data_IF_199076531009
#
_entry.id   IF_199076531009
#
_cell.length_a   1.000
_cell.length_b   1.000
_cell.length_c   1.000
_cell.angle_alpha   90.00
_cell.angle_beta   90.00
_cell.angle_gamma   90.00
#
_symmetry.space_group_name_H-M   'P 1'
#
loop_
_entity.id
_entity.type
_entity.pdbx_description
1 polymer ?
#
# COMPACT_ATOMS: atom_id res chain seq x y z
N UNK A 1 6.87 -15.59 -20.44
CA UNK A 1 7.27 -14.15 -19.56
C UNK A 1 5.53 -13.95 -19.05
N UNK A 2 4.09 -14.43 -19.55
CA UNK A 2 3.27 -14.30 -18.91
C UNK A 2 2.92 -14.49 -17.44
N UNK A 3 4.09 -15.26 -16.67
CA UNK A 3 3.96 -15.45 -15.51
C UNK A 3 4.37 -14.30 -14.23
N UNK A 4 4.83 -13.34 -14.26
CA UNK A 4 4.67 -11.84 -13.49
C UNK A 4 3.52 -11.18 -13.90
N UNK A 5 2.24 -11.46 -14.61
CA UNK A 5 1.77 -10.64 -14.91
C UNK A 5 0.06 -11.13 -13.99
N UNK A 6 0.63 -13.16 -13.75
CA UNK A 6 -0.65 -13.94 -13.40
C UNK A 6 -0.94 -13.47 -11.68
N UNK A 7 -1.57 -13.19 -11.10
CA UNK A 7 -2.24 -13.35 -9.39
C UNK A 7 -0.99 -14.37 -8.76
N UNK A 8 -2.10 -15.55 -9.38
CA UNK A 8 -1.20 -16.97 -8.63
C UNK A 8 -0.29 -17.15 -8.50
N UNK A 9 0.57 -16.46 -9.64
CA UNK A 9 2.27 -16.51 -9.37
C UNK A 9 2.75 -15.99 -7.75
N UNK A 10 1.93 -15.05 -7.66
CA UNK A 10 2.24 -14.44 -5.93
C UNK A 10 1.63 -14.55 -4.82
N UNK A 11 1.20 -16.38 -5.18
CA UNK A 11 0.17 -16.92 -4.16
C UNK A 11 1.47 -17.14 -3.17
N UNK A 12 2.66 -17.61 -3.56
CA UNK A 12 3.52 -18.30 -3.14
C UNK A 12 5.04 -17.31 -2.68
N UNK A 13 4.90 -16.07 -3.27
CA UNK A 13 5.62 -15.08 -3.03
C UNK A 13 5.79 -14.38 -4.42
N UNK A 14 6.67 -13.27 -3.99
CA UNK A 14 7.17 -12.77 -5.07
C UNK A 14 8.05 -13.57 -5.74
N UNK A 15 8.19 -13.60 -7.50
CA UNK A 15 9.24 -14.58 -8.20
C UNK A 15 10.60 -13.95 -8.50
N UNK A 16 11.25 -13.69 -7.47
CA UNK A 16 12.58 -13.09 -7.29
C UNK A 16 13.40 -13.70 -8.21
N UNK A 17 13.70 -14.47 -8.62
CA UNK A 17 14.34 -15.39 -9.60
C UNK A 17 14.24 -15.00 -10.62
N UNK A 18 12.99 -15.30 -11.06
CA UNK A 18 12.36 -15.18 -12.11
C UNK A 18 12.89 -13.63 -12.80
N UNK A 19 12.33 -12.71 -12.07
CA UNK A 19 12.30 -10.97 -11.90
C UNK A 19 14.06 -10.83 -12.29
N UNK A 20 15.30 -11.88 -11.51
CA UNK A 20 16.65 -11.46 -11.66
C UNK A 20 17.01 -12.06 -13.16
N UNK A 21 16.90 -13.25 -13.22
CA UNK A 21 16.74 -13.97 -14.66
C UNK A 21 16.57 -12.57 -15.83
N UNK A 22 15.14 -12.41 -16.57
CA UNK A 22 14.58 -11.57 -16.99
C UNK A 22 15.44 -10.17 -17.10
N UNK A 23 15.80 -9.55 -15.45
CA UNK A 23 16.46 -8.09 -15.03
C UNK A 23 18.06 -8.07 -16.01
N UNK A 24 18.67 -9.26 -16.14
CA UNK A 24 19.99 -9.82 -16.46
C UNK A 24 19.93 -10.06 -17.65
N UNK A 25 18.84 -10.56 -18.49
CA UNK A 25 18.80 -11.03 -19.73
C UNK A 25 18.11 -9.78 -21.01
N UNK A 26 16.98 -9.04 -20.48
CA UNK A 26 16.11 -8.52 -21.06
C UNK A 26 15.31 -7.52 -19.80
N UNK A 27 15.86 -6.57 -19.75
CA UNK A 27 15.52 -5.68 -18.81
C UNK A 27 14.30 -4.81 -18.90
N UNK A 28 14.49 -4.84 -20.18
CA UNK A 28 12.72 -4.30 -20.79
C UNK A 28 12.21 -5.59 -21.67
N UNK A 29 11.25 -5.85 -21.33
CA UNK A 29 10.83 -6.99 -21.76
C UNK A 29 8.62 -6.97 -21.87
N UNK A 30 8.42 -7.50 -23.35
CA UNK A 30 7.00 -7.83 -23.18
C UNK A 30 6.46 -8.58 -22.64
N UNK A 31 5.30 -8.52 -22.34
CA UNK A 31 4.61 -9.50 -21.05
C UNK A 31 3.24 -9.11 -21.58
N UNK A 32 2.78 -10.57 -22.40
CA UNK A 32 1.08 -10.47 -22.54
C UNK A 32 0.45 -10.44 -21.03
N UNK A 33 -0.76 -9.89 -21.44
CA UNK A 33 -2.29 -9.48 -20.38
C UNK A 33 -3.06 -10.52 -20.97
N UNK A 34 -3.32 -12.14 -20.21
CA UNK A 34 -4.16 -12.86 -20.33
C UNK A 34 -5.33 -13.21 -19.85
N UNK A 35 -6.20 -13.28 -20.11
CA UNK A 35 -7.55 -13.32 -19.24
C UNK A 35 -7.52 -13.96 -18.05
N UNK A 36 -8.04 -13.55 -17.01
CA UNK A 36 -8.03 -13.77 -15.66
C UNK A 36 -9.53 -13.51 -15.38
N UNK A 37 -9.83 -15.41 -14.82
CA UNK A 37 -11.29 -15.04 -14.40
C UNK A 37 -11.64 -14.62 -15.08
N UNK A 38 -13.21 -13.91 -14.90
CA UNK A 38 -13.99 -12.90 -15.96
C UNK A 38 -13.33 -11.96 -16.42
N UNK A 39 -12.04 -10.96 -15.98
CA UNK A 39 -11.26 -9.98 -16.44
C UNK A 39 -10.78 -10.62 -18.00
N UNK A 40 -11.37 -10.24 -19.00
CA UNK A 40 -10.74 -10.52 -20.78
C UNK A 40 -8.96 -10.02 -20.70
N UNK A 41 -8.74 -10.40 -22.01
CA UNK A 41 -7.15 -10.03 -22.00
C UNK A 41 -6.90 -8.88 -22.73
N UNK A 42 -5.88 -7.95 -22.20
CA UNK A 42 -5.38 -6.58 -22.62
C UNK A 42 -4.61 -7.03 -23.81
N UNK A 43 -3.45 -6.01 -24.48
CA UNK A 43 -3.07 -5.96 -25.61
C UNK A 43 -1.93 -6.40 -24.86
N UNK A 44 -0.87 -6.16 -23.79
CA UNK A 44 -0.01 -6.28 -23.16
C UNK A 44 0.86 -5.36 -22.52
N UNK A 45 2.18 -5.68 -22.53
CA UNK A 45 2.61 -4.21 -21.96
C UNK A 45 4.64 -4.43 -21.81
N UNK A 46 5.12 -3.44 -21.35
CA UNK A 46 6.84 -3.37 -21.69
C UNK A 46 7.00 -3.39 -20.20
N UNK A 47 6.99 -4.67 -19.78
CA UNK A 47 7.83 -4.46 -17.90
C UNK A 47 9.22 -3.86 -17.87
N UNK A 48 9.57 -3.13 -16.81
CA UNK A 48 10.47 -2.18 -16.53
C UNK A 48 11.46 -3.05 -15.30
N UNK A 49 12.44 -3.44 -15.22
CA UNK A 49 12.74 -4.17 -14.06
C UNK A 49 14.36 -3.18 -13.44
N UNK A 50 14.88 -2.65 -14.67
CA UNK A 50 16.44 -2.25 -13.64
C UNK A 50 16.04 -0.98 -12.92
N UNK A 51 16.93 -0.78 -12.05
CA UNK A 51 16.38 0.71 -11.34
C UNK A 51 16.87 1.96 -11.71
N UNK A 52 17.45 1.88 -12.58
CA UNK A 52 18.03 3.03 -13.37
C UNK A 52 16.86 3.25 -14.13
N UNK A 53 16.33 2.60 -15.11
CA UNK A 53 14.65 2.77 -16.21
C UNK A 53 14.00 2.96 -15.15
N UNK A 54 13.79 2.16 -14.43
CA UNK A 54 12.37 2.34 -13.30
C UNK A 54 12.37 4.12 -12.77
N UNK A 55 13.94 4.47 -12.37
CA UNK A 55 13.71 5.74 -12.23
C UNK A 55 13.35 6.75 -13.34
N UNK A 56 14.60 6.12 -14.40
CA UNK A 56 14.00 7.29 -15.83
C UNK A 56 12.46 7.43 -15.69
N UNK A 57 11.33 5.91 -16.38
CA UNK A 57 10.58 6.12 -16.77
C UNK A 57 9.30 6.87 -15.22
N UNK A 58 9.77 6.79 -14.18
CA UNK A 58 9.02 7.38 -13.23
C UNK A 58 9.38 9.15 -13.21
N UNK A 59 10.25 9.63 -13.49
CA UNK A 59 10.78 11.26 -13.53
C UNK A 59 10.46 11.45 -14.69
N UNK A 60 10.30 11.14 -16.01
CA UNK A 60 10.15 11.93 -17.00
C UNK A 60 8.75 11.39 -17.62
N UNK A 61 7.50 12.19 -16.61
CA UNK A 61 6.01 12.23 -17.34
C UNK A 61 5.72 12.41 -18.67
N UNK A 62 6.75 13.85 -19.08
CA UNK A 62 6.72 14.25 -20.87
C UNK A 62 6.75 12.91 -22.03
N UNK A 63 7.04 11.78 -21.56
CA UNK A 63 7.44 10.72 -22.52
C UNK A 63 6.82 9.44 -21.70
N UNK A 64 6.61 9.58 -20.45
CA UNK A 64 5.78 8.31 -20.17
C UNK A 64 4.83 8.75 -18.77
N UNK A 65 3.56 9.19 -19.58
CA UNK A 65 2.79 9.52 -18.52
C UNK A 65 1.81 8.47 -17.77
N UNK A 66 1.54 9.19 -16.68
CA UNK A 66 0.13 8.63 -15.74
C UNK A 66 -1.41 9.09 -16.31
N UNK A 67 -1.43 9.98 -17.16
CA UNK A 67 -2.87 10.26 -17.61
C UNK A 67 -3.38 9.29 -18.79
N UNK A 68 -2.31 9.21 -19.35
CA UNK A 68 -3.07 8.71 -21.26
C UNK A 68 -3.43 7.36 -20.78
N UNK A 69 -3.42 6.24 -19.76
CA UNK A 69 -3.93 4.85 -19.65
C UNK A 69 -3.98 4.87 -18.42
N UNK A 70 -4.21 5.66 -17.66
CA UNK A 70 -3.90 5.75 -15.69
C UNK A 70 -2.95 4.96 -15.43
N UNK A 71 -2.62 4.08 -13.91
CA UNK A 71 -1.72 3.88 -13.57
C UNK A 71 -1.63 2.41 -13.03
N UNK A 72 -3.11 1.67 -13.37
CA UNK A 72 -3.29 0.01 -13.20
C UNK A 72 -2.67 -0.43 -14.74
N UNK A 73 -2.18 -1.88 -14.36
CA UNK A 73 -2.61 -2.68 -15.75
C UNK A 73 -3.22 -2.89 -16.60
N UNK A 74 -4.37 -2.92 -15.78
CA UNK A 74 -5.58 -2.95 -16.85
C UNK A 74 -6.04 -1.80 -16.90
N UNK A 75 -6.90 -1.76 -18.19
CA UNK A 75 -7.24 -0.98 -18.70
C UNK A 75 -8.54 -0.54 -17.80
N UNK A 76 -9.38 0.59 -17.53
CA UNK A 76 -10.80 0.93 -17.45
C UNK A 76 -11.93 0.18 -18.19
N UNK A 77 -12.50 -0.17 -18.22
CA UNK A 77 -14.08 -0.88 -19.18
C UNK A 77 -14.55 0.13 -20.05
N UNK A 78 -14.61 1.30 -19.73
CA UNK A 78 -15.16 2.33 -20.71
C UNK A 78 -14.25 3.55 -20.66
N UNK A 79 -14.67 4.07 -21.74
CA UNK A 79 -14.05 5.42 -21.77
C UNK A 79 -14.40 6.56 -20.80
N UNK A 80 -15.55 6.64 -20.36
CA UNK A 80 -15.87 7.31 -18.76
C UNK A 80 -15.76 6.67 -17.79
N UNK A 81 -15.05 5.58 -17.58
CA UNK A 81 -14.82 5.39 -16.61
C UNK A 81 -12.94 5.72 -16.58
N UNK A 82 -11.89 5.85 -18.11
CA UNK A 82 -11.15 6.25 -17.65
C UNK A 82 -11.22 7.44 -17.49
N UNK A 83 -11.91 8.46 -18.29
CA UNK A 83 -12.08 9.70 -17.68
C UNK A 83 -12.26 9.99 -16.37
N UNK A 84 -13.36 9.54 -15.23
CA UNK A 84 -13.43 9.64 -14.32
C UNK A 84 -12.21 9.16 -13.28
N UNK A 85 -10.99 8.17 -13.61
CA UNK A 85 -9.90 7.47 -12.91
C UNK A 85 -8.94 8.56 -13.55
N UNK A 86 -8.85 8.99 -14.59
CA UNK A 86 -7.54 10.29 -14.82
C UNK A 86 -8.29 11.55 -13.56
N UNK A 87 -8.95 11.61 -13.23
CA UNK A 87 -9.24 12.95 -12.05
C UNK A 87 -8.58 12.66 -10.86
N UNK A 88 -8.51 12.08 -10.69
CA UNK A 88 -7.17 11.18 -9.45
C UNK A 88 -6.09 11.80 -9.44
N UNK A 89 -5.30 12.21 -8.26
CA UNK A 89 -4.06 12.63 -8.31
C UNK A 89 -2.78 11.25 -8.76
N UNK A 90 -2.92 10.77 -8.74
CA UNK A 90 -2.00 9.42 -9.00
C UNK A 90 -2.28 9.37 -10.90
N UNK A 91 -2.92 9.68 -11.19
CA UNK A 91 -3.25 9.03 -12.88
C UNK A 91 -3.39 10.79 -13.19
N UNK A 92 -2.89 11.73 -12.94
CA UNK A 92 -2.28 12.84 -13.80
C UNK A 92 -0.97 13.22 -13.89
N UNK A 93 -1.06 13.80 -15.16
CA UNK A 93 0.82 14.49 -15.26
C UNK A 93 0.83 16.06 -14.73
N UNK A 94 2.17 16.39 -14.47
CA UNK A 94 2.23 17.91 -14.21
C UNK A 94 1.57 19.01 -15.24
N UNK A 95 0.90 20.07 -15.20
CA UNK A 95 1.45 20.97 -13.99
C UNK A 95 -0.38 20.46 -13.56
N UNK A 96 -1.19 19.23 -13.81
CA UNK A 96 -2.38 19.30 -12.95
C UNK A 96 -2.15 17.84 -11.66
N UNK A 97 -1.39 17.07 -11.86
CA UNK A 97 -0.40 16.46 -10.44
C UNK A 97 -0.21 17.58 -9.79
N UNK A 98 0.60 18.32 -10.16
CA UNK A 98 1.56 19.33 -9.45
C UNK A 98 0.01 20.06 -8.45
N UNK A 99 -1.17 20.41 -9.30
CA UNK A 99 -1.66 21.50 -8.83
C UNK A 99 -2.53 20.33 -7.39
N UNK A 100 -3.26 19.48 -8.19
CA UNK A 100 -3.84 18.34 -6.86
C UNK A 100 -2.87 18.26 -5.73
N UNK A 101 -1.68 17.92 -5.81
CA UNK A 101 -0.37 17.39 -5.08
C UNK A 101 -0.29 18.86 -3.68
N UNK A 102 -0.43 19.83 -4.13
CA UNK A 102 -0.12 21.58 -3.45
C UNK A 102 -1.08 21.54 -2.33
N UNK A 103 -2.19 21.13 -3.06
CA UNK A 103 -3.56 21.45 -2.24
C UNK A 103 -3.69 20.22 -0.49
N UNK A 104 -2.67 19.20 -0.94
CA UNK A 104 -2.88 18.07 0.02
C UNK A 104 -1.03 18.33 1.20
N UNK A 105 -0.56 19.01 0.62
CA UNK A 105 0.99 18.48 0.83
C UNK A 105 0.91 19.38 2.57
N UNK A 106 0.53 20.01 2.38
CA UNK A 106 0.25 20.60 3.88
C UNK A 106 0.42 19.43 4.92
N UNK A 107 -0.81 18.98 4.96
CA UNK A 107 -1.09 17.70 6.02
C UNK A 107 0.26 16.69 6.04
N UNK A 108 1.16 16.97 5.60
CA UNK A 108 2.16 15.45 5.21
C UNK A 108 3.72 16.59 5.73
N UNK A 109 3.84 17.82 6.02
CA UNK A 109 4.70 18.64 6.26
C UNK A 109 5.61 17.94 7.53
N UNK A 110 6.55 18.23 8.28
CA UNK A 110 7.47 17.95 9.03
C UNK A 110 6.43 17.79 10.20
N UNK A 111 6.29 19.74 10.78
CA UNK A 111 5.36 20.00 11.55
C UNK A 111 4.06 19.04 11.46
N UNK A 112 3.58 19.29 10.43
CA UNK A 112 1.77 18.10 10.69
C UNK A 112 2.37 17.12 11.13
N UNK A 113 3.24 16.36 10.83
CA UNK A 113 3.42 15.11 11.14
C UNK A 113 3.89 14.81 12.66
N UNK A 114 5.32 16.03 12.81
CA UNK A 114 4.93 15.92 14.18
C UNK A 114 4.29 15.95 15.33
N UNK A 115 3.37 16.79 15.29
CA UNK A 115 1.80 17.15 16.15
C UNK A 115 1.40 15.59 15.98
N UNK A 116 1.50 14.40 15.14
CA UNK A 116 0.86 13.46 14.78
C UNK A 116 1.80 12.51 15.59
N UNK A 117 2.54 12.37 15.57
CA UNK A 117 4.18 11.06 15.86
C UNK A 117 3.75 10.87 17.78
N UNK A 118 3.50 11.76 18.28
CA UNK A 118 3.00 11.28 20.03
C UNK A 118 1.95 10.09 19.60
N UNK A 119 0.56 10.85 19.08
CA UNK A 119 -0.08 10.04 19.39
C UNK A 119 -0.35 8.40 18.63
N UNK A 120 0.73 8.34 17.59
CA UNK A 120 1.09 6.96 16.76
C UNK A 120 2.00 6.14 17.84
N UNK A 121 2.83 6.95 18.44
CA UNK A 121 3.68 6.17 19.32
C UNK A 121 2.49 5.39 19.95
N UNK A 122 1.85 6.37 21.01
CA UNK A 122 1.41 5.97 22.02
C UNK A 122 0.13 4.89 21.73
N UNK A 123 -0.58 4.95 20.26
CA UNK A 123 -1.09 4.08 19.55
C UNK A 123 -0.58 2.69 19.58
N UNK A 124 0.34 2.61 19.25
CA UNK A 124 1.15 1.19 18.58
C UNK A 124 1.43 1.00 20.17
N UNK A 125 1.68 1.79 21.34
CA UNK A 125 2.26 1.05 22.32
C UNK A 125 0.69 0.41 23.09
N UNK A 126 -0.24 0.70 22.93
CA UNK A 126 -1.84 0.40 23.41
C UNK A 126 -1.80 -0.82 23.12
N UNK A 127 -1.97 -0.68 21.40
CA UNK A 127 -2.23 -2.08 20.79
C UNK A 127 -1.51 -3.06 21.11
N UNK A 128 0.35 -2.94 21.07
CA UNK A 128 0.82 -4.22 21.54
C UNK A 128 0.88 -4.27 23.39
N UNK A 129 0.56 -3.57 23.87
CA UNK A 129 0.12 -3.40 25.68
C UNK A 129 -1.09 -4.73 25.71
N UNK A 130 -1.87 -4.26 24.45
CA UNK A 130 -3.49 -4.95 24.72
C UNK A 130 -3.16 -6.61 24.60
N UNK A 131 -2.11 -6.88 23.74
CA UNK A 131 -2.11 -8.56 23.62
C UNK A 131 -0.62 -9.08 24.06
N UNK A 132 -0.07 -8.25 25.37
CA UNK A 132 1.20 -8.48 25.53
C UNK A 132 1.16 -9.65 26.86
N UNK A 133 -0.20 -9.86 27.45
CA UNK A 133 -0.28 -11.50 28.48
C UNK A 133 -0.73 -12.49 27.86
N UNK A 134 -0.90 -11.88 26.26
CA UNK A 134 -1.28 -13.53 25.87
C UNK A 134 -0.57 -14.65 25.60
N UNK A 135 0.82 -13.83 24.97
CA UNK A 135 1.67 -14.20 24.37
C UNK A 135 1.47 -15.43 23.15
N UNK A 136 0.96 -14.90 22.15
CA UNK A 136 0.82 -14.81 21.01
C UNK A 136 -0.61 -14.00 20.41
N UNK A 137 -0.22 -13.61 19.29
CA UNK A 137 -0.86 -12.69 18.39
C UNK A 137 -1.29 -13.09 16.93
N UNK A 138 -2.23 -12.74 15.62
CA UNK A 138 -2.04 -12.10 14.76
C UNK A 138 -1.60 -11.16 14.55
N UNK A 139 -0.74 -10.97 13.76
CA UNK A 139 0.41 -9.89 13.78
C UNK A 139 -0.52 -8.91 12.77
N UNK A 140 -0.76 -9.43 11.48
CA UNK A 140 -1.88 -8.71 10.76
C UNK A 140 -2.69 -8.09 10.95
N UNK A 141 -3.68 -8.85 11.92
CA UNK A 141 -4.60 -8.21 12.88
C UNK A 141 -4.35 -7.43 13.56
N UNK A 142 -3.34 -6.92 14.28
CA UNK A 142 -3.15 -6.40 15.44
C UNK A 142 -2.02 -4.71 14.93
N UNK A 143 -1.28 -5.05 13.61
CA UNK A 143 -1.04 -4.23 12.91
C UNK A 143 -2.35 -3.59 12.14
N UNK A 144 -2.82 -3.93 11.71
CA UNK A 144 -3.67 -3.51 10.69
C UNK A 144 -4.95 -2.19 11.55
N UNK A 145 -4.86 -2.05 12.89
CA UNK A 145 -5.69 -0.96 13.70
C UNK A 145 -4.61 0.53 13.51
N UNK A 146 -3.39 0.69 13.52
CA UNK A 146 -2.59 1.51 13.31
C UNK A 146 -2.55 2.37 11.98
N UNK A 147 -2.55 2.12 10.77
CA UNK A 147 -2.79 2.92 9.65
C UNK A 147 -3.87 3.12 9.24
N UNK A 148 -5.03 2.63 9.40
CA UNK A 148 -6.60 2.63 9.70
C UNK A 148 -6.92 4.30 10.29
N UNK A 149 -6.59 4.36 11.73
CA UNK A 149 -6.73 4.94 13.08
C UNK A 149 -5.80 6.75 12.50
N UNK A 150 -4.99 6.39 12.51
CA UNK A 150 -4.04 7.42 11.42
C UNK A 150 -4.11 8.09 10.52
N UNK A 151 -4.73 7.38 9.49
CA UNK A 151 -5.62 7.91 8.44
C UNK A 151 -7.35 8.69 8.69
N UNK A 152 -7.75 8.20 9.49
CA UNK A 152 -9.28 8.63 10.14
C UNK A 152 -8.61 9.55 10.26
N UNK A 153 -7.46 10.08 11.66
CA UNK A 153 -7.11 11.63 12.15
C UNK A 153 -6.80 12.39 11.31
N UNK A 154 -5.74 12.07 9.93
CA UNK A 154 -5.35 12.75 8.83
C UNK A 154 -6.76 13.32 7.68
N UNK A 155 -7.43 12.52 7.60
CA UNK A 155 -8.73 12.53 6.36
C UNK A 155 -9.60 13.10 7.23
N UNK A 156 -9.77 13.75 8.81
CA UNK A 156 -10.90 13.91 9.82
C UNK A 156 -12.15 13.00 9.43
N UNK A 157 -11.84 11.74 9.54
CA UNK A 157 -13.26 10.54 9.58
C UNK A 157 -13.21 10.60 11.15
N UNK A 158 -14.66 10.64 11.62
CA UNK A 158 -14.89 10.19 12.81
C UNK A 158 -14.37 8.48 13.68
N UNK A 159 -13.75 8.56 14.55
CA UNK A 159 -13.18 7.37 15.15
C UNK A 159 -14.28 5.97 14.88
N UNK A 160 -15.79 6.54 15.14
CA UNK A 160 -16.48 5.19 15.15
C UNK A 160 -16.68 4.89 13.63
N UNK A 161 -16.26 5.90 12.62
CA UNK A 161 -16.35 5.67 11.23
C UNK A 161 -15.20 4.90 10.63
N UNK A 162 -14.24 4.58 11.16
CA UNK A 162 -12.82 4.22 10.48
C UNK A 162 -12.83 2.84 9.98
N UNK A 163 -13.60 2.25 10.37
CA UNK A 163 -13.82 0.81 10.32
C UNK A 163 -14.34 0.83 8.61
N UNK A 164 -15.50 1.80 8.08
CA UNK A 164 -15.25 2.01 6.80
C UNK A 164 -14.41 2.20 5.37
N UNK A 165 -13.43 2.78 6.28
CA UNK A 165 -11.89 2.64 5.41
C UNK A 165 -11.73 1.76 5.58
N UNK A 166 -11.57 0.86 6.27
CA UNK A 166 -11.18 -0.84 5.98
C UNK A 166 -11.93 -1.03 4.97
N UNK A 167 -13.31 -1.18 5.25
CA UNK A 167 -14.13 -1.92 4.15
C UNK A 167 -14.18 -1.76 2.69
N UNK A 168 -13.62 -0.14 2.37
CA UNK A 168 -13.75 0.66 0.79
C UNK A 168 -12.38 -0.49 0.69
N UNK A 169 -11.23 -0.15 1.41
CA UNK A 169 -10.14 -0.59 0.54
C UNK A 169 -9.83 -2.13 0.76
N UNK A 170 -10.70 -2.51 1.26
CA UNK A 170 -10.53 -4.20 1.10
C UNK A 170 -11.35 -4.47 -0.23
N UNK A 171 -12.40 -3.96 -0.26
CA UNK A 171 -13.52 -3.93 -1.51
C UNK A 171 -12.15 -3.72 -2.98
N UNK A 172 -11.60 -2.55 -3.07
CA UNK A 172 -11.12 -2.31 -4.03
C UNK A 172 -9.60 -2.91 -4.43
N UNK A 173 -9.30 -2.97 -3.22
CA UNK A 173 -7.72 -3.95 -3.11
C UNK A 173 -8.31 -5.68 -3.24
N UNK A 174 -8.90 -5.91 -2.82
CA UNK A 174 -8.99 -7.46 -2.24
C UNK A 174 -9.90 -8.19 -3.56
N UNK A 175 -10.05 -7.49 -5.20
CA UNK A 175 -10.76 -7.92 -5.65
C UNK A 175 -10.07 -8.85 -6.89
N UNK A 176 -8.60 -9.12 -6.59
CA UNK A 176 -7.41 -10.33 -7.33
C UNK A 176 -8.05 -11.67 -6.00
N UNK A 177 -8.32 -11.43 -4.49
CA UNK A 177 -8.52 -12.44 -3.54
C UNK A 177 -10.23 -12.15 -3.18
N UNK A 178 -10.95 -12.83 -3.19
CA UNK A 178 -12.19 -12.76 -2.77
C UNK A 178 -11.68 -13.17 -1.03
N UNK A 179 -11.23 -13.92 -0.71
CA UNK A 179 -11.67 -14.35 0.94
C UNK A 179 -10.98 -12.53 1.55
N UNK A 180 -10.01 -12.15 0.86
CA UNK A 180 -9.66 -10.73 0.90
C UNK A 180 -11.27 -9.21 1.07
N UNK A 181 -11.18 -9.31 -0.32
CA UNK A 181 -12.75 -8.69 -0.54
C UNK A 181 -13.77 -8.65 0.41
N UNK A 182 -14.15 -9.36 0.95
CA UNK A 182 -15.08 -10.28 1.99
C UNK A 182 -14.63 -9.84 3.13
N UNK A 183 -13.39 -9.76 3.58
CA UNK A 183 -13.10 -9.93 5.12
C UNK A 183 -13.71 -8.35 6.11
N UNK A 184 -14.28 -7.98 5.71
CA UNK A 184 -14.69 -6.19 6.32
C UNK A 184 -16.24 -6.41 7.06
N UNK A 185 -15.96 -6.03 8.18
CA UNK A 185 -17.50 -5.95 9.01
C UNK A 185 -17.51 -4.64 9.90
N UNK A 186 -18.08 -3.33 8.82
CA UNK A 186 -18.16 -2.63 9.45
C UNK A 186 -19.91 -2.91 10.47
N UNK A 187 -19.48 -2.69 11.63
CA UNK A 187 -20.65 -2.40 12.49
C UNK A 187 -21.70 -1.42 12.89
N UNK A 188 -22.88 -1.42 12.21
CA UNK A 188 -23.94 -0.60 12.04
C UNK A 188 -23.82 0.21 13.09
N UNK A 189 -24.01 -0.50 14.59
CA UNK A 189 -24.26 -0.18 16.14
C UNK A 189 -23.21 0.97 16.70
N UNK A 190 -22.36 0.81 15.94
CA UNK A 190 -20.94 1.62 16.30
C UNK A 190 -20.71 2.43 15.21
N UNK A 191 -21.33 3.03 14.21
CA UNK A 191 -21.53 3.61 12.89
C UNK A 191 -21.53 5.51 13.57
N UNK A 192 -21.39 6.04 13.31
CA UNK A 192 -22.31 7.71 13.10
C UNK A 192 -23.08 7.40 12.36
N UNK A 193 -24.14 8.39 12.81
CA UNK A 193 -25.92 8.37 11.70
C UNK A 193 -25.28 8.36 10.28
N UNK A 194 -24.08 9.15 9.92
CA UNK A 194 -23.45 9.23 8.78
C UNK A 194 -22.98 8.30 7.94
N UNK A 195 -22.03 7.57 8.66
CA UNK A 195 -21.34 6.45 8.45
C UNK A 195 -22.13 5.28 8.48
N UNK A 196 -23.74 5.08 9.63
CA UNK A 196 -25.06 4.14 8.48
C UNK A 196 -25.00 4.74 7.36
N UNK A 197 -26.09 6.09 7.26
CA UNK A 197 -26.33 6.38 6.38
C UNK A 197 -25.65 5.79 4.76
N UNK A 198 -24.16 6.18 4.87
CA UNK A 198 -23.15 5.55 4.20
C UNK A 198 -23.18 4.24 3.52
N UNK A 199 -23.23 3.03 4.81
CA UNK A 199 -23.30 1.41 4.86
C UNK A 199 -24.87 1.29 3.49
N UNK A 200 -25.79 2.24 4.28
CA UNK A 200 -27.15 1.68 3.69
C UNK A 200 -27.70 1.81 2.04
N UNK A 201 -25.95 3.05 1.58
CA UNK A 201 -26.13 3.01 0.38
C UNK A 201 -25.11 1.90 -0.26
N UNK A 202 -24.30 1.40 -0.04
CA UNK A 202 -23.54 0.12 -0.52
C UNK A 202 -23.87 -0.33 -1.55
N UNK A 203 -23.29 -0.40 -2.86
CA UNK A 203 -23.88 -1.34 -3.77
C UNK A 203 -24.16 -3.19 -3.19
N UNK A 204 -24.84 -3.88 -3.45
CA UNK A 204 -25.09 -5.03 -3.52
C UNK A 204 -24.43 -5.84 -4.81
N UNK A 205 -24.90 -4.99 -6.18
CA UNK A 205 -24.94 -5.41 -7.34
C UNK A 205 -23.30 -5.73 -7.62
N UNK A 206 -23.19 -7.30 -7.71
CA UNK A 206 -22.02 -7.76 -7.83
C UNK A 206 -21.44 -7.81 -9.59
N UNK A 207 -22.16 -7.99 -10.42
CA UNK A 207 -22.23 -8.50 -11.72
C UNK A 207 -22.91 -7.16 -12.57
N UNK A 208 -22.60 -6.73 -13.70
CA UNK A 208 -22.94 -5.92 -14.86
C UNK A 208 -24.15 -6.77 -15.72
N UNK A 209 -25.32 -5.97 -16.45
CA UNK A 209 -26.24 -6.71 -16.91
C UNK A 209 -25.38 -7.81 -17.88
N UNK A 210 -24.46 -7.78 -18.08
CA UNK A 210 -24.06 -8.67 -19.41
C UNK A 210 -23.04 -9.60 -18.26
N UNK A 211 -23.08 -10.11 -16.93
CA UNK A 211 -22.47 -11.14 -16.55
C UNK A 211 -21.43 -10.93 -15.92
N UNK A 212 -20.70 -9.64 -16.55
CA UNK A 212 -19.21 -9.57 -15.74
C UNK A 212 -19.16 -8.99 -14.45
N UNK A 213 -18.11 -9.57 -13.63
CA UNK A 213 -18.28 -8.92 -12.62
C UNK A 213 -18.02 -7.23 -12.71
N UNK A 214 -18.53 -6.39 -11.50
CA UNK A 214 -18.77 -4.47 -11.36
C UNK A 214 -17.05 -4.39 -11.35
N UNK A 215 -16.53 -3.87 -11.63
CA UNK A 215 -15.38 -2.90 -11.63
C UNK A 215 -15.43 -2.64 -9.76
N UNK A 216 -15.01 -3.08 -9.03
CA UNK A 216 -15.11 -2.37 -7.47
C UNK A 216 -14.35 -1.30 -7.47
N UNK A 217 -13.33 -0.55 -8.53
CA UNK A 217 -13.03 1.14 -8.47
C UNK A 217 -14.04 1.40 -9.71
N UNK A 218 -14.71 1.01 -9.92
CA UNK A 218 -15.86 1.90 -10.64
C UNK A 218 -16.44 2.95 -9.45
N UNK A 219 -17.11 4.39 -10.38
CA UNK A 219 -17.99 5.05 -9.77
C UNK A 219 -19.28 4.34 -9.01
N UNK A 220 -19.79 3.94 -9.52
CA UNK A 220 -20.84 3.13 -8.99
C UNK A 220 -20.29 1.98 -8.24
N UNK A 221 -19.64 1.60 -7.99
CA UNK A 221 -19.56 1.04 -7.30
C UNK A 221 -19.01 1.03 -5.62
N UNK A 222 -18.66 2.60 -5.80
CA UNK A 222 -18.45 3.52 -4.48
C UNK A 222 -19.00 4.38 -4.28
N UNK A 223 -20.31 4.23 -4.91
CA UNK A 223 -21.59 5.33 -4.59
C UNK A 223 -21.59 5.73 -3.41
N UNK A 224 -21.30 4.55 -1.70
CA UNK A 224 -21.70 4.54 -0.60
C UNK A 224 -19.92 5.53 0.09
N UNK A 225 -19.33 5.40 -0.53
CA UNK A 225 -17.82 5.88 -0.25
C UNK A 225 -18.15 7.67 -0.64
N UNK A 226 -18.07 8.05 -2.04
CA UNK A 226 -18.76 9.24 -2.21
C UNK A 226 -19.35 9.96 -1.48
N UNK A 227 -20.71 9.50 -1.50
CA UNK A 227 -21.71 10.22 -0.60
C UNK A 227 -21.22 10.71 0.82
N UNK A 228 -20.88 9.54 1.67
CA UNK A 228 -20.09 9.76 2.71
C UNK A 228 -19.06 11.13 3.02
N UNK A 229 -17.98 10.88 1.72
CA UNK A 229 -17.21 11.76 1.55
C UNK A 229 -17.80 13.37 1.20
N UNK A 230 -18.63 13.75 0.61
CA UNK A 230 -19.44 14.66 0.27
C UNK A 230 -20.38 15.20 1.99
N UNK A 231 -20.73 13.99 2.16
CA UNK A 231 -21.56 14.48 3.09
C UNK A 231 -20.70 15.31 4.50
N UNK A 232 -19.86 14.38 4.63
CA UNK A 232 -18.33 14.76 5.48
C UNK A 232 -17.85 16.12 5.83
N UNK A 233 -17.24 16.68 3.88
CA UNK A 233 -16.89 17.41 3.66
C UNK A 233 -17.85 18.93 4.13
N UNK A 234 -19.18 18.74 4.40
CA UNK A 234 -19.91 19.70 5.03
C UNK A 234 -19.37 20.69 5.81
N UNK A 235 -19.16 19.71 7.13
CA UNK A 235 -18.72 19.85 8.23
C UNK A 235 -16.95 19.21 8.49
N UNK A 236 -16.21 19.39 7.68
CA UNK A 236 -14.86 18.91 7.79
C UNK A 236 -14.06 19.56 9.45
N UNK A 237 -13.34 18.48 9.73
CA UNK A 237 -12.73 19.00 10.84
C UNK A 237 -10.92 19.99 10.49
N UNK A 238 -11.13 20.65 11.09
CA UNK A 238 -10.20 22.14 10.60
C UNK A 238 -8.64 20.85 10.35
N UNK A 239 -7.91 21.67 9.36
CA UNK A 239 -6.56 21.28 9.10
C UNK A 239 -6.38 19.90 8.60
N UNK A 240 -7.37 19.19 8.34
CA UNK A 240 -7.66 17.61 8.11
C UNK A 240 -7.33 17.61 6.32
N UNK A 241 -7.18 16.76 5.90
CA UNK A 241 -7.05 16.53 4.35
C UNK A 241 -8.44 17.20 3.39
N UNK A 242 -9.18 16.49 4.23
CA UNK A 242 -10.81 16.24 3.87
C UNK A 242 -10.91 18.22 4.25
N UNK A 243 -10.87 19.15 4.79
CA UNK A 243 -10.96 20.28 5.03
C UNK A 243 -9.91 21.18 4.03
N UNK A 244 -8.89 20.44 3.58
CA UNK A 244 -8.11 21.45 2.51
C UNK A 244 -8.56 20.95 1.06
N UNK A 245 -9.11 19.93 0.56
CA UNK A 245 -9.85 19.17 -0.54
C UNK A 245 -11.15 20.05 -0.50
N UNK A 246 -12.01 20.38 0.45
CA UNK A 246 -13.16 21.35 0.30
C UNK A 246 -12.58 22.77 -0.58
N UNK A 247 -11.82 23.14 0.39
CA UNK A 247 -11.34 24.59 0.47
C UNK A 247 -10.64 24.55 -1.14
N UNK A 248 -10.07 23.72 -1.62
CA UNK A 248 -8.85 23.57 -2.84
C UNK A 248 -9.20 23.92 -3.71
N UNK A 249 -10.95 24.27 -4.13
CA UNK A 249 -11.24 24.33 -5.28
C UNK A 249 -11.62 23.28 -6.26
N UNK A 250 -11.31 21.93 -5.89
CA UNK A 250 -11.57 20.46 -6.66
C UNK A 250 -12.91 20.68 -7.28
N UNK A 251 -12.73 20.30 -8.79
CA UNK A 251 -14.22 19.25 -8.95
C UNK A 251 -14.78 18.12 -8.43
N UNK A 252 -15.79 18.21 -8.57
CA UNK A 252 -16.75 16.90 -7.75
C UNK A 252 -15.89 15.31 -8.04
N UNK A 253 -15.57 15.39 -8.72
CA UNK A 253 -14.98 13.83 -9.85
C UNK A 253 -13.55 14.11 -8.76
N UNK A 254 -12.94 14.80 -8.81
CA UNK A 254 -11.32 15.40 -8.82
C UNK A 254 -11.59 15.30 -6.97
N UNK A 255 -12.58 15.82 -6.33
CA UNK A 255 -12.90 15.25 -4.88
C UNK A 255 -13.41 14.02 -4.68
N UNK A 256 -13.86 13.45 -4.94
CA UNK A 256 -14.05 11.83 -4.91
C UNK A 256 -13.27 10.90 -5.04
N UNK A 257 -12.52 11.28 -6.49
CA UNK A 257 -11.16 10.40 -6.65
C UNK A 257 -9.74 10.50 -5.54
N UNK A 258 -10.08 12.10 -5.02
CA UNK A 258 -8.82 11.86 -3.88
C UNK A 258 -9.16 11.56 -2.71
N UNK A 259 -10.03 11.60 -2.74
CA UNK A 259 -11.00 11.01 -1.33
C UNK A 259 -10.62 9.30 -1.31
N UNK A 260 -11.08 8.69 -2.19
CA UNK A 260 -10.78 7.70 -2.82
C UNK A 260 -9.46 7.35 -2.73
N UNK A 261 -8.54 7.91 -2.97
CA UNK A 261 -7.17 7.98 -3.28
C UNK A 261 -6.26 7.41 -2.00
N UNK A 262 -6.91 8.71 -0.77
CA UNK A 262 -6.42 8.50 0.21
C UNK A 262 -6.83 7.59 1.29
N UNK A 263 -8.13 6.85 1.12
CA UNK A 263 -8.60 6.11 1.89
C UNK A 263 -8.29 4.44 1.28
N UNK A 264 -7.70 4.06 0.31
CA UNK A 264 -7.17 3.04 -0.14
C UNK A 264 -5.56 3.19 0.13
N UNK A 265 -4.81 4.17 -0.61
CA UNK A 265 -3.22 3.96 -0.61
C UNK A 265 -2.92 4.11 0.87
N UNK A 266 -3.32 5.02 1.58
CA UNK A 266 -2.36 5.44 3.31
C UNK A 266 -3.24 3.95 4.20
N UNK A 267 -4.32 3.12 3.88
CA UNK A 267 -4.61 1.85 4.99
C UNK A 267 -3.76 0.92 4.41
N UNK A 268 -3.74 0.40 3.61
CA UNK A 268 -3.40 -0.87 2.73
C UNK A 268 -1.44 -0.57 2.71
N UNK A 269 -0.73 -0.16 2.37
CA UNK A 269 0.58 0.18 2.24
C UNK A 269 1.34 -0.05 3.81
N UNK A 270 0.76 0.40 4.39
CA UNK A 270 1.32 0.35 5.84
C UNK A 270 1.12 -1.31 6.21
N UNK A 271 -0.51 -1.39 5.93
CA UNK A 271 -1.20 -2.81 7.04
C UNK A 271 -0.24 -3.97 6.08
N UNK A 272 0.82 -4.00 4.81
CA UNK A 272 0.90 -4.84 4.32
C UNK A 272 2.43 -4.72 4.82
N UNK A 273 3.08 -3.70 4.84
CA UNK A 273 4.89 -3.14 5.14
C UNK A 273 5.01 -3.50 6.39
N UNK A 274 3.92 -3.76 7.57
CA UNK A 274 4.42 -3.58 9.01
C UNK A 274 4.29 -5.08 9.39
N UNK A 275 3.61 -6.52 8.70
CA UNK A 275 3.67 -7.70 8.98
C UNK A 275 5.03 -8.11 7.72
N UNK A 276 5.12 -8.00 6.57
CA UNK A 276 5.72 -8.51 5.54
C UNK A 276 7.35 -7.76 6.38
N UNK A 277 7.43 -7.14 6.44
CA UNK A 277 9.10 -6.46 7.42
C UNK A 277 9.35 -7.47 8.38
N UNK A 278 8.08 -7.34 9.21
CA UNK A 278 8.43 -8.31 10.82
C UNK A 278 8.44 -9.39 10.25
N UNK A 279 7.81 -10.45 9.65
CA UNK A 279 8.12 -11.52 8.71
C UNK A 279 9.40 -11.76 8.21
N UNK A 280 10.18 -10.99 7.59
CA UNK A 280 11.63 -10.74 7.01
C UNK A 280 12.47 -10.81 8.30
N UNK A 281 12.06 -9.75 8.84
CA UNK A 281 12.75 -9.36 9.92
C UNK A 281 13.53 -11.33 11.03
N UNK A 282 12.40 -11.71 11.57
CA UNK A 282 12.35 -12.87 12.17
C UNK A 282 12.81 -13.95 11.63
N UNK A 283 12.27 -13.94 10.24
CA UNK A 283 13.25 -15.32 9.14
C UNK A 283 14.63 -14.68 9.02
N UNK A 284 15.52 -13.44 9.54
CA UNK A 284 16.47 -13.12 9.78
C UNK A 284 17.12 -13.21 11.18
N UNK A 285 17.33 -13.87 12.28
CA UNK A 285 18.05 -13.79 13.58
C UNK A 285 19.56 -13.39 13.76
N UNK A 286 19.81 -13.44 12.82
CA UNK A 286 21.09 -12.60 13.27
C UNK A 286 20.81 -10.98 13.29
N UNK A 287 20.10 -10.54 12.05
CA UNK A 287 19.54 -8.97 11.70
C UNK A 287 18.73 -8.64 12.87
N UNK A 288 17.67 -9.58 13.28
CA UNK A 288 16.88 -9.33 14.56
C UNK A 288 18.01 -9.01 15.86
N UNK A 289 18.87 -10.06 16.38
CA UNK A 289 19.62 -10.07 17.31
C UNK A 289 19.95 -8.69 17.46
N UNK A 290 20.74 -8.04 16.17
CA UNK A 290 21.52 -7.17 15.96
C UNK A 290 20.66 -5.89 16.09
N UNK A 291 19.56 -5.73 15.87
CA UNK A 291 18.69 -4.84 16.26
C UNK A 291 18.37 -4.68 17.80
N UNK A 292 17.81 -5.91 18.54
CA UNK A 292 18.04 -5.70 19.49
C UNK A 292 19.11 -4.80 20.50
N UNK A 293 20.37 -5.41 20.20
CA UNK A 293 21.48 -4.68 20.39
C UNK A 293 21.89 -3.37 20.32
N UNK A 294 21.64 -2.91 18.83
CA UNK A 294 21.59 -1.72 18.36
C UNK A 294 20.42 -0.93 18.19
N UNK A 295 19.34 -0.69 18.70
CA UNK A 295 18.16 0.15 18.72
C UNK A 295 18.24 1.39 17.51
N UNK A 296 19.49 2.08 17.71
CA UNK A 296 19.53 3.20 16.87
C UNK A 296 19.66 2.42 14.98
N UNK A 297 19.81 1.38 14.90
CA UNK A 297 18.96 0.61 13.39
C UNK A 297 18.18 0.70 13.39
N UNK A 298 16.93 0.88 14.14
CA UNK A 298 15.55 0.85 13.76
C UNK A 298 15.14 1.78 12.63
N UNK A 299 15.72 2.93 12.43
CA UNK A 299 15.44 3.68 10.96
C UNK A 299 16.04 3.15 9.98
N UNK A 300 17.32 2.51 9.60
CA UNK A 300 17.67 2.09 8.38
C UNK A 300 17.77 0.81 8.27
N UNK A 301 16.76 0.08 9.64
CA UNK A 301 15.83 -1.51 9.48
C UNK A 301 14.84 -1.75 8.77
N UNK A 302 14.07 0.00 8.84
CA UNK A 302 12.77 0.28 8.45
C UNK A 302 12.78 0.67 6.75
N UNK A 303 13.79 0.89 6.56
CA UNK A 303 14.72 1.17 5.22
C UNK A 303 14.54 -0.18 4.20
N UNK A 304 14.95 -0.71 5.04
CA UNK A 304 15.75 -2.30 4.58
C UNK A 304 14.15 -3.18 4.29
N UNK A 305 13.36 -3.31 5.69
CA UNK A 305 12.44 -3.97 5.18
C UNK A 305 11.32 -3.22 4.01
N UNK A 306 11.45 -2.17 3.83
CA UNK A 306 10.61 -1.58 2.52
C UNK A 306 11.60 -2.11 1.36
N UNK A 307 13.04 -1.79 1.17
CA UNK A 307 13.28 -2.50 -0.42
C UNK A 307 12.94 -3.76 -0.50
N UNK A 308 13.61 -4.70 0.62
CA UNK A 308 12.74 -6.46 0.94
C UNK A 308 11.66 -6.61 0.59
N UNK A 309 10.67 -5.89 1.50
CA UNK A 309 9.31 -6.37 1.15
C UNK A 309 8.59 -4.85 0.62
N UNK A 310 8.69 -4.75 -1.13
CA UNK A 310 7.75 -3.37 -0.98
C UNK A 310 6.64 -3.65 -1.31
N UNK A 311 5.04 -2.72 -0.56
CA UNK A 311 4.10 -3.35 -0.05
C UNK A 311 3.11 -3.21 -1.66
N UNK A 312 3.97 -2.28 -2.35
CA UNK A 312 3.09 -2.30 -3.96
C UNK A 312 4.53 -2.43 -5.01
N UNK A 313 3.98 -3.68 -5.62
CA UNK A 313 5.05 -3.96 -6.32
C UNK A 313 4.99 -3.60 -7.74
N UNK A 314 4.58 -2.83 -8.40
CA UNK A 314 4.40 -2.38 -9.98
C UNK A 314 3.35 -0.92 -9.50
N UNK A 315 3.61 0.03 -10.98
CA UNK A 315 2.71 0.87 -11.62
C UNK A 315 2.79 1.26 -13.09
N UNK A 316 2.08 1.44 -13.77
CA UNK A 316 1.81 1.74 -15.26
C UNK A 316 2.09 3.21 -15.41
N UNK A 317 2.70 3.47 -16.45
CA UNK A 317 2.73 4.22 -17.37
C UNK A 317 1.91 4.08 -19.04
N UNK A 318 2.23 4.62 -19.46
CA UNK A 318 1.92 5.03 -21.16
C UNK A 318 2.74 5.92 -21.72
N UNK A 319 3.35 5.42 -22.77
CA UNK A 319 4.20 6.23 -23.74
C UNK A 319 3.50 7.13 -24.67
N UNK A 320 4.05 8.41 -23.92
CA UNK A 320 3.37 9.63 -25.20
C UNK A 320 4.11 10.15 -26.54
N UNK A 321 5.00 8.71 -27.25
CA UNK A 321 5.47 9.25 -28.31
C UNK A 321 6.42 7.98 -28.49
N UNK A 322 6.77 7.90 -29.53
CA UNK A 322 7.74 6.42 -29.69
C UNK A 322 9.18 6.87 -29.11
N UNK A 323 9.32 5.53 -27.89
CA UNK A 323 10.54 6.02 -27.45
C UNK A 323 11.41 4.82 -27.14
N UNK A 324 13.05 5.29 -27.03
CA UNK A 324 13.95 3.88 -26.53
C UNK A 324 14.43 3.58 -25.05
N UNK A 325 14.38 2.62 -24.86
CA UNK A 325 14.61 2.58 -23.61
C UNK A 325 15.18 1.17 -23.18
N UNK A 326 16.52 1.35 -22.61
CA UNK A 326 17.62 0.00 -22.77
C UNK A 326 17.55 -1.06 -23.97
N UNK A 327 17.38 -0.09 -25.37
CA UNK A 327 17.83 -0.61 -26.73
C UNK A 327 16.26 -1.20 -27.03
N UNK A 328 15.21 -1.14 -26.66
CA UNK A 328 13.89 -1.36 -26.79
C UNK A 328 13.24 -0.18 -27.23
N UNK A 329 12.33 -0.35 -28.47
CA UNK A 329 11.23 0.95 -28.91
C UNK A 329 10.27 0.65 -28.51
N UNK A 330 9.72 1.49 -28.33
CA UNK A 330 8.59 0.99 -27.58
C UNK A 330 7.85 2.29 -27.67
N UNK A 331 6.47 1.98 -28.60
CA UNK A 331 5.38 2.85 -29.33
C UNK A 331 4.31 3.91 -28.53
N UNK A 332 4.69 4.97 -29.27
CA UNK A 332 3.36 5.98 -28.46
C UNK A 332 1.90 4.69 -28.51
N UNK A 333 1.42 5.12 -27.46
CA UNK A 333 0.29 4.34 -26.59
C UNK A 333 0.72 2.88 -25.55
N UNK A 334 1.19 2.16 -26.28
CA UNK A 334 2.32 1.19 -25.16
C UNK A 334 2.29 1.04 -23.84
N UNK A 335 1.94 0.48 -23.06
CA UNK A 335 1.73 0.20 -21.71
C UNK A 335 3.50 -0.02 -21.35
N UNK A 336 3.52 0.92 -20.24
CA UNK A 336 4.89 0.58 -19.57
C UNK A 336 5.09 0.24 -18.08
N UNK A 337 5.30 -0.97 -17.23
CA UNK A 337 5.24 -1.18 -16.39
C UNK A 337 6.60 -1.68 -15.77
N UNK A 338 6.76 -0.63 -14.95
CA UNK A 338 7.43 -0.07 -13.40
C UNK A 338 7.25 -1.30 -12.21
N UNK A 339 8.52 -1.97 -12.39
CA UNK A 339 8.51 -3.19 -11.01
C UNK A 339 9.23 -2.97 -9.93
N UNK A 340 8.95 -2.38 -8.81
CA UNK A 340 9.49 -1.90 -7.83
C UNK A 340 10.25 -3.05 -7.33
N UNK A 341 9.57 -4.40 -7.24
CA UNK A 341 10.20 -5.62 -6.36
C UNK A 341 11.56 -5.64 -7.21
N UNK A 342 11.84 -6.07 -8.46
CA UNK A 342 12.77 -5.92 -9.05
C UNK A 342 13.31 -5.01 -9.35
N UNK A 343 13.63 -3.86 -9.27
CA UNK A 343 14.30 -2.75 -9.09
C UNK A 343 14.66 -2.64 -7.87
N UNK A 344 14.35 -2.76 -6.96
CA UNK A 344 14.92 -3.36 -5.02
C UNK A 344 15.17 -4.36 -4.68
N UNK A 345 15.79 -5.07 -5.86
CA UNK A 345 16.95 -6.04 -6.01
C UNK A 345 17.80 -6.20 -7.07
N UNK A 346 18.21 -5.08 -8.00
CA UNK A 346 19.18 -4.96 -8.34
C UNK A 346 20.24 -4.47 -8.39
N UNK A 347 21.27 -5.40 -7.97
CA UNK A 347 22.88 -5.68 -8.25
C UNK A 347 22.96 -4.93 -8.44
N UNK A 348 23.55 -3.79 -9.64
CA UNK A 348 23.49 -2.94 -9.69
C UNK A 348 23.79 -1.51 -9.07
N UNK A 349 22.82 -1.75 -8.19
CA UNK A 349 22.16 -0.15 -7.04
C UNK A 349 22.80 -1.51 -5.67
N UNK A 350 22.35 -2.27 -5.79
CA UNK A 350 22.21 -3.12 -4.34
C UNK A 350 23.23 -3.80 -3.92
N UNK A 351 24.63 -4.16 -3.57
CA UNK A 351 25.30 -5.42 -3.28
C UNK A 351 24.57 -6.54 -2.73
N UNK A 352 25.34 -7.84 -3.06
CA UNK A 352 24.35 -8.54 -2.43
C UNK A 352 22.43 -8.38 -2.34
N UNK A 353 21.84 -8.60 -3.11
CA UNK A 353 20.26 -7.57 -3.12
C UNK A 353 19.48 -8.65 -2.84
N UNK A 354 19.79 -9.97 -2.21
CA UNK A 354 18.84 -10.67 -2.00
C UNK A 354 19.20 -10.98 -0.39
N UNK A 355 20.41 -10.62 0.01
CA UNK A 355 20.39 -10.48 1.15
C UNK A 355 19.66 -9.68 2.29
N UNK A 356 18.86 -9.64 3.17
CA UNK A 356 18.61 -8.69 3.84
C UNK A 356 19.91 -8.44 5.07
N UNK A 357 19.84 -6.75 5.04
CA UNK A 357 20.62 -6.44 5.95
C UNK A 357 20.40 -4.69 6.52
N UNK A 358 20.02 -4.77 7.82
CA UNK A 358 19.62 -3.74 8.84
C UNK A 358 20.55 -2.45 8.41
N UNK A 359 21.78 -2.79 8.04
CA UNK A 359 23.18 -1.60 8.40
C UNK A 359 22.75 -0.95 6.92
N UNK A 360 22.51 -1.95 6.21
CA UNK A 360 22.53 -1.26 4.32
C UNK A 360 22.35 0.27 4.36
N UNK A 361 23.26 0.92 3.83
CA UNK A 361 23.80 2.14 3.19
C UNK A 361 24.68 2.36 2.30
N UNK A 362 24.39 3.15 1.17
CA UNK A 362 23.33 3.75 0.30
C UNK A 362 21.44 2.91 0.39
N UNK A 363 20.38 2.94 0.39
CA UNK A 363 19.34 2.06 0.39
C UNK A 363 18.32 3.16 -0.33
N UNK A 364 18.91 3.39 -1.59
CA UNK A 364 18.36 3.91 -2.74
C UNK A 364 16.91 3.13 -2.89
N UNK A 365 16.08 2.52 -2.41
CA UNK A 365 14.84 1.56 -2.53
C UNK A 365 14.07 2.85 -3.61
N UNK A 366 13.01 1.76 -4.32
CA UNK A 366 11.88 2.79 -5.16
C UNK A 366 10.67 2.26 -4.63
N UNK A 367 10.46 1.83 -3.42
CA UNK A 367 9.25 1.46 -2.57
C UNK A 367 7.96 2.78 -2.36
N UNK A 368 8.46 3.70 -2.21
CA UNK A 368 7.73 5.09 -2.12
C UNK A 368 7.70 5.50 -3.74
N UNK A 369 7.81 4.82 -4.92
CA UNK A 369 8.14 5.32 -6.40
C UNK A 369 9.32 6.52 -6.32
N UNK A 370 9.50 7.26 -7.59
CA UNK A 370 10.57 8.55 -8.13
C UNK A 370 9.60 9.54 -8.44
N UNK A 371 10.70 10.52 -9.05
CA UNK A 371 9.77 12.10 -9.56
C UNK A 371 8.89 12.63 -8.98
N UNK A 372 8.00 12.94 -9.59
CA UNK A 372 6.58 13.71 -9.47
C UNK A 372 5.68 13.18 -8.43
N UNK A 373 5.82 11.75 -8.80
CA UNK A 373 4.53 10.67 -8.13
C UNK A 373 5.57 10.32 -6.88
N UNK A 374 6.63 10.54 -6.39
CA UNK A 374 7.01 10.21 -5.10
C UNK A 374 5.98 10.46 -3.76
N UNK A 375 5.78 8.98 -3.49
CA UNK A 375 4.94 8.74 -2.01
C UNK A 375 4.64 9.67 -0.88
N UNK A 376 3.56 11.05 -1.01
CA UNK A 376 3.39 11.89 0.11
C UNK A 376 3.25 11.84 0.86
N UNK A 377 2.76 10.29 1.68
CA UNK A 377 2.83 9.82 2.60
C UNK A 377 4.16 9.26 3.47
N UNK A 378 5.25 9.08 2.38
CA UNK A 378 6.64 8.17 3.11
C UNK A 378 6.84 8.95 3.75
N UNK A 379 6.72 9.56 4.05
CA UNK A 379 7.30 10.18 5.60
C UNK A 379 6.52 9.51 6.87
N UNK A 380 4.98 9.75 6.87
CA UNK A 380 3.76 9.26 7.51
C UNK A 380 4.26 7.47 7.67
N UNK A 381 4.38 7.20 6.98
CA UNK A 381 4.33 5.77 6.75
C UNK A 381 5.80 5.20 7.70
N UNK A 382 7.02 5.88 7.48
CA UNK A 382 8.12 5.69 8.30
C UNK A 382 8.02 5.81 9.69
N UNK A 383 7.21 6.90 9.85
CA UNK A 383 6.89 7.16 11.61
C UNK A 383 6.09 6.13 12.53
N UNK A 384 4.61 5.35 11.36
CA UNK A 384 3.75 4.17 11.80
C UNK A 384 4.64 2.89 11.98
N UNK A 385 6.08 2.40 10.52
CA UNK A 385 6.61 1.89 10.88
C UNK A 385 7.79 1.36 12.31
N UNK A 386 8.00 2.41 12.44
CA UNK A 386 8.97 2.71 13.57
C UNK A 386 8.33 2.43 15.13
N UNK A 387 7.52 3.50 14.97
CA UNK A 387 6.50 3.36 16.21
C UNK A 387 5.69 1.79 16.54
N UNK A 388 5.63 1.09 15.44
CA UNK A 388 5.05 -0.24 16.14
C UNK A 388 5.93 -1.10 15.92
N UNK A 389 7.17 -1.01 15.34
CA UNK A 389 8.27 -1.91 15.14
C UNK A 389 9.30 -1.66 16.22
N UNK A 390 9.38 -0.45 17.19
CA UNK A 390 9.83 -0.40 18.03
C UNK A 390 8.97 -0.94 19.81
N UNK A 391 7.44 -0.79 19.93
CA UNK A 391 6.81 -1.86 20.34
C UNK A 391 6.87 -2.79 20.69
N UNK A 392 7.04 -3.77 19.17
CA UNK A 392 6.84 -4.68 19.27
C UNK A 392 8.03 -5.69 19.66
N UNK A 393 9.44 -5.05 19.17
CA UNK A 393 10.87 -5.73 19.84
C UNK A 393 11.35 -5.33 20.81
N UNK A 394 10.50 -4.24 21.68
CA UNK A 394 10.65 -3.63 22.82
C UNK A 394 9.78 -4.50 23.65
N UNK A 395 8.53 -5.02 23.98
CA UNK A 395 7.94 -5.08 24.80
C UNK A 395 7.20 -6.88 24.45
N UNK A 396 7.48 -7.85 23.47
CA UNK A 396 7.31 -8.45 23.14
C UNK A 396 8.64 -9.24 23.63
N UNK A 397 9.30 -9.71 25.25
CA UNK A 397 10.18 -11.17 25.32
C UNK A 397 10.55 -12.09 24.17
N UNK A 398 11.20 -12.72 23.88
CA UNK A 398 11.43 -13.74 23.04
C UNK A 398 10.32 -13.65 21.77
N UNK A 399 9.83 -12.66 21.35
CA UNK A 399 9.28 -12.86 19.82
C UNK A 399 9.92 -13.92 18.59
N UNK A 400 9.25 -14.36 18.07
CA UNK A 400 9.51 -15.01 17.05
C UNK A 400 8.02 -15.17 16.21
N UNK A 401 8.04 -16.16 15.22
CA UNK A 401 7.12 -16.78 14.69
C UNK A 401 6.26 -18.31 15.03
N UNK A 402 5.43 -18.33 14.94
CA UNK A 402 4.65 -19.17 15.66
C UNK A 402 5.23 -20.65 15.05
N UNK A 403 5.92 -22.09 15.33
CA UNK A 403 6.46 -23.07 14.90
C UNK A 403 5.60 -23.46 13.97
N UNK A 404 6.09 -23.81 12.68
CA UNK A 404 5.42 -24.30 11.64
C UNK A 404 4.46 -23.09 10.38
N UNK A 405 4.71 -21.75 11.07
CA UNK A 405 4.18 -20.79 10.32
C UNK A 405 4.62 -20.60 8.89
N UNK A 406 3.61 -21.04 7.90
CA UNK A 406 4.03 -20.50 6.55
C UNK A 406 2.83 -19.57 6.43
N UNK A 407 3.21 -18.33 6.47
CA UNK A 407 1.86 -16.91 5.87
C UNK A 407 1.20 -16.89 4.48
N UNK A 408 0.04 -17.59 4.74
CA UNK A 408 -1.00 -17.28 3.88
C UNK A 408 -0.94 -15.82 3.42
N UNK A 409 -0.07 -15.40 1.96
CA UNK A 409 -0.40 -14.46 1.55
C UNK A 409 -0.87 -14.26 0.46
N UNK A 410 -1.35 -12.70 0.37
CA UNK A 410 -2.16 -11.80 -0.50
C UNK A 410 -2.05 -12.37 -2.29
N UNK A 411 -3.28 -12.89 -3.01
CA UNK A 411 -2.96 -13.26 -4.11
C UNK A 411 -3.43 -12.15 -5.04
N UNK A 412 -2.72 -11.27 -5.14
CA UNK A 412 -1.99 -9.99 -5.93
C UNK A 412 -0.96 -10.44 -6.38
N UNK A 413 -0.99 -9.76 -7.92
CA UNK A 413 0.18 -8.87 -8.40
C UNK A 413 0.38 -7.75 -8.50
N UNK A 414 -0.45 -6.94 -7.80
CA UNK A 414 -0.21 -5.34 -7.35
C UNK A 414 0.07 -5.21 -6.42
N UNK A 415 -0.29 -6.21 -4.89
CA UNK A 415 0.06 -5.74 -3.30
C UNK A 415 0.90 -6.66 -2.78
N UNK A 416 1.49 -6.66 -1.89
CA UNK A 416 2.41 -7.55 -1.25
C UNK A 416 2.52 -7.53 0.09
N UNK A 417 0.93 -8.69 0.01
CA UNK A 417 1.01 -8.75 2.06
C UNK A 417 0.75 -10.41 2.24
N UNK A 418 0.11 -10.31 3.74
CA UNK A 418 0.14 -11.42 4.52
C UNK A 418 -1.06 -11.34 4.66
N UNK A 419 -2.18 -12.39 4.78
CA UNK A 419 -3.53 -12.84 5.28
C UNK A 419 -3.05 -12.70 7.03
N UNK A 420 -2.06 -13.85 6.97
CA UNK A 420 -1.83 -13.73 8.65
C UNK A 420 -0.47 -14.10 8.88
N UNK A 421 -0.18 -13.44 10.14
CA UNK A 421 1.08 -13.62 10.86
C UNK A 421 0.95 -14.08 11.77
N UNK A 422 0.94 -15.69 12.60
CA UNK A 422 1.41 -15.78 13.60
C UNK A 422 2.24 -15.53 14.63
N UNK A 423 2.46 -15.04 15.87
CA UNK A 423 3.35 -14.74 16.19
C UNK A 423 3.37 -15.01 17.99
N UNK A 424 4.72 -15.55 18.23
CA UNK A 424 4.55 -16.11 19.34
C UNK A 424 5.65 -14.94 20.53
N UNK A 425 5.74 -14.99 21.95
CA UNK A 425 6.49 -14.48 22.86
C UNK A 425 6.54 -15.09 24.30
N UNK A 426 7.44 -14.82 24.91
CA UNK A 426 7.72 -15.32 26.85
C UNK A 426 6.31 -13.99 27.37
N UNK A 427 5.08 -14.92 27.66
CA UNK A 427 4.46 -13.84 29.02
C UNK A 427 5.47 -13.53 29.90
N UNK A 428 5.39 -12.04 30.13
CA UNK A 428 5.79 -11.63 31.33
C UNK A 428 5.21 -12.43 32.82
N UNK A 429 6.08 -13.50 33.15
CA UNK A 429 5.94 -14.32 34.46
C UNK A 429 5.63 -12.94 35.76
N UNK A 430 4.02 -12.97 36.12
CA UNK A 430 3.61 -12.20 36.81
C UNK A 430 4.62 -12.54 38.31
N UNK A 431 5.37 -11.68 38.47
CA UNK A 431 6.08 -11.67 39.93
C UNK A 431 5.31 -12.08 41.37
N UNK A 432 4.70 -13.13 41.15
CA UNK A 432 3.94 -14.15 42.39
C UNK A 432 4.80 -13.56 43.54
N UNK A 433 4.33 -12.51 44.21
CA UNK A 433 4.77 -12.14 45.71
C UNK A 433 4.10 -13.18 46.28
N UNK A 434 5.17 -14.44 46.75
CA UNK A 434 4.75 -15.13 47.68
C UNK A 434 4.19 -14.56 49.11
N UNK A 435 3.38 -14.27 49.68
CA UNK A 435 3.20 -14.02 51.07
C UNK A 435 3.24 -15.34 51.86
N UNK A 436 4.91 -15.29 52.33
CA UNK A 436 5.11 -16.15 53.16
C UNK A 436 4.77 -15.93 54.11
N UNK A 437 3.80 -16.69 55.02
CA UNK A 437 3.31 -16.73 56.16
C UNK A 437 4.44 -16.76 57.16
#
# INVERSE_FOLDING_TARGET
MNRIFLPGTYADGVPYELLRELRGAVPVCWVQEPAVGAWPAGPGYWAVLRHADVRHVLRTPELFSSHLGATQVRDPDSAAELQFTRTMMLNQDPPDHSRLRRIVAGAFTPRALGELTSAIERHAADLVGSVREHGEADFVHLAADLPVRTLAVIMGVPEQDRQLLVDWANRVIGYQDADYAHSSTADPDRLTDLGRTALALRPTTTTTPDGRPVNPRSRAALTDMFAYAHALAERPRPGSVLARMRDGGLSPAEFETMFFLFAVAGNETVRNSLPGGLYTLLGHPAQYRLLMRRPELLAPAVEEMLRFWPPVLHFRRTATQDVELAGVRIRRGEKVVVHHAAANRDETVFPDPDRFDITRTPNDHVSFGYGPHFCVGAQLARIQLKAMLHQVITRLPGLDLVPGTVPARLGSNFQNGLKHLPIQWQRSSGCGIGCGR
#
